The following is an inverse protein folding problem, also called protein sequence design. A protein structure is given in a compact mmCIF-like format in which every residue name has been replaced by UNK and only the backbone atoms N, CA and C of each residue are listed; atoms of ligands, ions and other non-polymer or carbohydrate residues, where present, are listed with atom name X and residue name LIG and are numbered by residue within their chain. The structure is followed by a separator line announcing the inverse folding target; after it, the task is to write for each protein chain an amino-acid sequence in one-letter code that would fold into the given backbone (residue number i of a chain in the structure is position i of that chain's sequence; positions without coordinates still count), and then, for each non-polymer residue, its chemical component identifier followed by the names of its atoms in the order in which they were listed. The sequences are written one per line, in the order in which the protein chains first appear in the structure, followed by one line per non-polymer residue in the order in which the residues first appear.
data_IF_301313604572
#
_entry.id   IF_301313604572
#
_cell.length_a   1.000
_cell.length_b   1.000
_cell.length_c   1.000
_cell.angle_alpha   90.00
_cell.angle_beta   90.00
_cell.angle_gamma   90.00
#
_symmetry.space_group_name_H-M   'P 1'
#
loop_
_entity.id
_entity.type
_entity.pdbx_description
1 polymer ?
#
# COMPACT_ATOMS: atom_id res chain seq x y z
N UNK A 1 5.73 -8.52 -18.70
CA UNK A 1 5.84 -7.90 -16.90
C UNK A 1 5.35 -6.86 -17.00
N UNK A 2 6.69 -5.90 -17.90
CA UNK A 2 6.72 -4.01 -17.63
C UNK A 2 4.84 -3.66 -18.57
N UNK A 3 5.07 -4.38 -19.58
CA UNK A 3 3.58 -3.53 -20.32
C UNK A 3 2.31 -3.40 -18.98
N UNK A 4 2.11 -4.80 -18.77
CA UNK A 4 1.49 -4.69 -17.42
C UNK A 4 0.96 -3.70 -16.54
N UNK A 5 2.07 -3.81 -16.03
CA UNK A 5 2.36 -2.95 -14.79
C UNK A 5 2.49 -1.80 -15.03
N UNK A 6 3.09 -0.85 -16.34
CA UNK A 6 3.41 0.09 -16.41
C UNK A 6 2.70 0.90 -17.78
N UNK A 7 2.29 0.20 -18.80
CA UNK A 7 1.76 0.98 -19.97
C UNK A 7 0.45 0.36 -20.21
N UNK A 8 -0.24 -0.43 -19.80
CA UNK A 8 -1.73 -0.79 -20.03
C UNK A 8 -2.40 -0.22 -20.22
N UNK A 9 -3.54 -0.11 -20.97
CA UNK A 9 -4.58 0.72 -21.28
C UNK A 9 -5.72 0.10 -20.98
N UNK A 10 -6.11 -1.03 -20.62
CA UNK A 10 -7.23 -2.22 -20.01
C UNK A 10 -7.54 -1.64 -18.28
N UNK A 11 -8.67 -1.65 -18.29
CA UNK A 11 -8.65 -0.93 -16.89
C UNK A 11 -8.10 -1.75 -15.96
N UNK A 12 -8.09 -0.94 -14.92
CA UNK A 12 -7.05 -1.23 -13.48
C UNK A 12 -6.17 -0.94 -12.92
N UNK A 13 -5.09 -0.71 -14.49
CA UNK A 13 -3.89 -0.53 -13.97
C UNK A 13 -3.69 0.82 -13.62
N UNK A 14 -3.99 1.74 -14.34
CA UNK A 14 -4.08 3.44 -13.96
C UNK A 14 -5.09 3.80 -12.63
N UNK A 15 -5.98 3.16 -12.76
CA UNK A 15 -6.50 3.06 -11.09
C UNK A 15 -6.01 2.96 -9.99
N UNK A 16 -5.89 1.64 -9.92
CA UNK A 16 -4.71 1.41 -9.08
C UNK A 16 -3.45 2.41 -9.04
N UNK A 17 -3.09 2.65 -9.79
CA UNK A 17 -1.77 3.85 -9.83
C UNK A 17 -2.02 5.31 -9.45
N UNK A 18 -3.53 5.37 -9.73
CA UNK A 18 -3.58 6.56 -9.06
C UNK A 18 -4.43 6.72 -7.72
N UNK A 19 -4.94 5.81 -7.49
CA UNK A 19 -5.08 5.35 -5.63
C UNK A 19 -3.99 5.46 -5.17
N UNK A 20 -3.23 4.65 -5.37
CA UNK A 20 -1.60 4.50 -4.97
C UNK A 20 -0.85 5.88 -4.79
N UNK A 21 -0.99 6.75 -5.98
CA UNK A 21 -0.70 8.35 -6.04
C UNK A 21 -1.70 8.81 -4.53
N UNK A 22 -2.21 8.80 -5.02
CA UNK A 22 -3.11 9.47 -3.73
C UNK A 22 -3.04 9.20 -2.40
N UNK A 23 -2.84 7.61 -2.07
CA UNK A 23 -2.66 7.40 -0.65
C UNK A 23 -1.10 7.71 -0.20
N UNK A 24 -0.15 7.99 -1.56
CA UNK A 24 1.24 8.01 -1.16
C UNK A 24 0.74 9.88 -0.63
N UNK A 25 0.04 10.41 -1.41
CA UNK A 25 0.32 11.90 -1.13
C UNK A 25 -0.53 12.40 0.26
N UNK A 26 -1.14 11.22 0.97
CA UNK A 26 -1.39 11.41 2.48
C UNK A 26 -0.01 11.03 3.60
N UNK A 27 0.93 10.73 2.78
CA UNK A 27 2.59 11.13 3.66
C UNK A 27 2.94 11.70 3.13
N UNK A 28 2.66 12.41 2.27
CA UNK A 28 3.54 13.77 1.92
C UNK A 28 5.30 12.64 1.25
N UNK A 29 4.88 11.59 0.68
CA UNK A 29 5.71 10.63 -0.34
C UNK A 29 5.40 11.41 -1.70
N UNK A 30 6.48 11.83 -2.66
CA UNK A 30 6.57 11.99 -3.87
C UNK A 30 6.42 11.07 -4.41
N UNK A 31 5.57 11.29 -5.76
CA UNK A 31 5.25 10.54 -6.60
C UNK A 31 5.46 10.53 -7.92
N UNK A 32 6.13 9.49 -8.60
CA UNK A 32 6.59 9.34 -10.34
C UNK A 32 5.80 8.52 -10.92
N UNK A 33 5.60 8.39 -12.08
CA UNK A 33 4.84 7.40 -12.36
C UNK A 33 5.87 5.90 -12.56
N UNK A 34 5.24 4.88 -12.19
CA UNK A 34 6.22 3.88 -11.99
C UNK A 34 6.95 3.64 -13.52
N UNK A 35 8.23 2.99 -13.25
CA UNK A 35 9.06 2.13 -14.16
C UNK A 35 8.92 1.08 -13.27
N UNK A 36 9.28 -0.01 -14.20
CA UNK A 36 9.39 -1.61 -13.70
C UNK A 36 10.32 -1.63 -12.74
N UNK A 37 11.52 -1.28 -13.40
CA UNK A 37 12.78 -1.01 -12.36
C UNK A 37 12.47 -0.31 -11.21
N UNK A 38 11.62 0.69 -11.12
CA UNK A 38 11.06 1.76 -9.65
C UNK A 38 10.09 0.73 -9.07
N UNK A 39 9.53 -0.24 -9.57
CA UNK A 39 8.73 -1.21 -8.67
C UNK A 39 9.83 -2.34 -8.00
N UNK A 40 10.67 -3.02 -9.25
CA UNK A 40 11.36 -3.60 -8.73
C UNK A 40 12.55 -3.25 -7.68
N UNK A 41 12.71 -2.28 -7.38
CA UNK A 41 13.69 -1.14 -6.39
C UNK A 41 12.56 -0.61 -5.49
N UNK A 42 11.24 -1.51 -5.32
CA UNK A 42 10.49 -0.15 -4.03
C UNK A 42 11.32 -0.60 -2.47
N UNK A 43 11.92 -1.52 -2.38
CA UNK A 43 12.67 -1.79 -0.92
C UNK A 43 13.79 -0.88 -0.65
N UNK A 44 14.45 0.24 -1.68
CA UNK A 44 15.44 0.85 -1.82
C UNK A 44 15.73 2.32 -1.26
N UNK A 45 14.26 2.90 -1.97
CA UNK A 45 14.19 4.50 -2.04
C UNK A 45 14.64 4.58 0.07
N UNK A 46 15.60 5.80 0.31
CA UNK A 46 15.60 6.69 1.18
C UNK A 46 14.91 7.47 1.34
N UNK A 47 13.76 8.21 2.62
CA UNK A 47 13.27 9.44 2.68
C UNK A 47 14.09 9.86 4.30
N UNK A 48 13.92 11.66 3.62
CA UNK A 48 14.39 12.06 4.80
C UNK A 48 13.50 12.51 5.84
N UNK A 49 13.38 12.82 7.04
CA UNK A 49 12.73 13.63 7.97
C UNK A 49 12.93 15.24 8.14
N UNK A 50 12.18 15.93 8.30
CA UNK A 50 12.67 17.48 8.14
C UNK A 50 14.27 17.58 9.56
N UNK A 51 14.36 16.77 10.15
CA UNK A 51 15.75 16.71 10.73
C UNK A 51 16.69 16.01 10.02
N UNK A 52 16.77 15.89 9.13
CA UNK A 52 17.94 15.43 8.11
C UNK A 52 18.01 14.11 8.66
N UNK A 53 17.08 13.33 9.30
CA UNK A 53 17.37 11.26 9.37
C UNK A 53 16.74 10.77 8.77
N UNK A 54 16.64 9.44 8.38
CA UNK A 54 15.99 8.69 7.65
C UNK A 54 14.50 8.58 8.17
N UNK A 55 13.97 8.76 7.41
CA UNK A 55 12.51 8.47 7.76
C UNK A 55 12.10 6.63 7.55
N UNK A 56 12.24 5.59 8.17
CA UNK A 56 11.99 4.58 8.07
C UNK A 56 10.49 3.81 7.85
N UNK A 57 9.58 5.09 9.01
CA UNK A 57 7.96 4.78 8.66
C UNK A 57 7.80 5.13 7.15
N UNK A 58 8.26 6.25 6.59
CA UNK A 58 7.46 7.01 5.18
C UNK A 58 8.79 5.15 3.91
N UNK A 59 9.65 4.90 4.30
CA UNK A 59 10.30 4.02 3.51
C UNK A 59 9.79 2.66 3.66
N UNK A 60 9.39 2.30 4.73
CA UNK A 60 8.36 1.40 5.18
C UNK A 60 7.02 1.49 4.24
N UNK A 61 6.14 2.51 4.28
CA UNK A 61 5.41 2.34 3.85
C UNK A 61 4.96 2.14 2.60
N UNK A 62 6.46 2.93 1.44
CA UNK A 62 6.22 3.38 0.38
C UNK A 62 6.59 1.74 -0.50
N UNK A 63 7.54 0.83 0.42
CA UNK A 63 7.23 -0.09 -0.34
C UNK A 63 6.27 -1.15 -0.21
N UNK A 64 5.41 -1.19 0.75
CA UNK A 64 4.41 -1.87 1.01
C UNK A 64 3.04 -1.38 0.07
N UNK A 65 2.93 -0.08 -0.07
CA UNK A 65 2.36 0.35 -1.05
C UNK A 65 2.24 0.20 -2.41
N UNK A 66 3.73 0.28 -2.87
CA UNK A 66 4.17 0.01 -4.62
C UNK A 66 4.38 -1.24 -4.49
N UNK A 67 4.67 -1.85 -3.69
CA UNK A 67 4.45 -3.67 -4.10
C UNK A 67 3.08 -4.70 -4.07
N UNK A 68 2.38 -4.02 -3.58
CA UNK A 68 1.10 -4.32 -3.39
C UNK A 68 0.03 -3.45 -4.86
N UNK A 69 0.30 -2.22 -4.80
CA UNK A 69 -0.20 -2.21 -6.44
C UNK A 69 0.30 -3.18 -7.32
N UNK A 70 1.35 -2.93 -7.00
CA UNK A 70 2.22 -4.07 -8.65
C UNK A 70 1.30 -5.28 -8.31
N UNK A 71 1.48 -5.74 -7.55
CA UNK A 71 0.64 -7.47 -7.13
C UNK A 71 -1.19 -7.35 -7.50
N UNK A 72 -1.86 -6.11 -7.02
CA UNK A 72 -3.04 -6.04 -7.51
C UNK A 72 -3.25 -6.16 -8.90
N UNK A 73 -2.20 -5.18 -9.45
CA UNK A 73 -2.77 -5.13 -10.90
C UNK A 73 -2.11 -6.44 -11.27
N UNK A 74 -1.15 -6.79 -11.16
CA UNK A 74 -0.93 -8.49 -12.05
C UNK A 74 -2.07 -9.61 -11.70
N UNK A 75 -2.77 -9.68 -10.59
CA UNK A 75 -3.45 -10.80 -10.04
C UNK A 75 -5.23 -10.08 -11.01
N UNK A 76 -5.26 -8.75 -10.54
CA UNK A 76 -6.42 -8.21 -11.36
C UNK A 76 -6.41 -8.52 -12.96
N UNK A 77 -5.63 -8.59 -14.02
CA UNK A 77 -4.87 -8.90 -14.95
C UNK A 77 -5.26 -10.39 -15.33
N UNK A 78 -4.27 -10.76 -14.14
CA UNK A 78 -4.51 -12.74 -14.53
C UNK A 78 -5.97 -13.31 -14.00
N UNK A 79 -7.04 -12.72 -13.64
CA UNK A 79 -8.12 -12.92 -13.07
C UNK A 79 -8.77 -12.85 -14.15
N UNK A 80 -8.55 -11.38 -14.98
CA UNK A 80 -9.73 -10.65 -15.73
C UNK A 80 -9.03 -11.91 -17.20
N UNK A 81 -8.12 -12.59 -17.36
CA UNK A 81 -7.82 -13.45 -18.58
C UNK A 81 -8.25 -14.95 -18.82
N UNK A 82 -7.72 -15.12 -17.37
CA UNK A 82 -7.81 -16.90 -17.00
C UNK A 82 -9.11 -17.39 -16.38
N UNK A 83 -10.00 -16.77 -15.11
CA UNK A 83 -11.47 -16.45 -15.39
C UNK A 83 -12.69 -15.85 -15.45
N UNK A 84 -12.37 -15.01 -16.43
CA UNK A 84 -13.57 -13.80 -16.95
C UNK A 84 -13.25 -13.65 -18.33
N UNK A 85 -13.13 -14.46 -19.11
CA UNK A 85 -13.02 -14.73 -20.62
C UNK A 85 -12.60 -12.79 -20.95
N UNK A 86 -11.56 -12.62 -20.59
CA UNK A 86 -11.10 -11.12 -20.58
C UNK A 86 -12.18 -9.85 -20.57
N UNK A 87 -13.45 -10.25 -19.99
CA UNK A 87 -14.08 -9.12 -19.00
C UNK A 87 -14.11 -8.39 -18.30
N UNK A 88 -14.02 -6.94 -18.84
CA UNK A 88 -13.26 -5.59 -18.01
C UNK A 88 -13.84 -5.94 -16.61
N UNK A 89 -12.91 -5.02 -15.63
CA UNK A 89 -13.50 -5.04 -14.34
C UNK A 89 -14.38 -3.71 -14.40
N UNK A 90 -15.04 -3.46 -13.48
CA UNK A 90 -15.77 -2.19 -13.27
C UNK A 90 -15.15 -1.08 -12.36
N UNK A 91 -14.89 0.03 -12.06
CA UNK A 91 -13.89 0.90 -11.19
C UNK A 91 -14.64 0.40 -9.77
N UNK A 92 -15.87 0.01 -9.62
CA UNK A 92 -15.87 0.11 -8.18
C UNK A 92 -15.09 -1.72 -7.58
N UNK A 93 -15.10 -2.47 -8.63
CA UNK A 93 -14.20 -3.71 -7.78
C UNK A 93 -13.11 -3.42 -8.08
N UNK A 94 -12.21 -2.28 -9.28
CA UNK A 94 -10.98 -2.20 -9.01
C UNK A 94 -10.56 -1.05 -7.52
N UNK A 95 -11.64 -0.80 -7.18
CA UNK A 95 -11.40 0.40 -5.73
C UNK A 95 -11.82 -0.91 -4.74
N UNK A 96 -12.63 -1.23 -4.67
CA UNK A 96 -12.88 -2.52 -3.96
C UNK A 96 -11.80 -3.46 -3.68
N UNK A 97 -11.38 -3.84 -4.53
CA UNK A 97 -9.73 -4.80 -4.87
C UNK A 97 -8.41 -3.68 -4.26
N UNK A 98 -8.34 -3.08 -4.11
CA UNK A 98 -7.77 -1.94 -3.92
C UNK A 98 -7.64 -1.62 -2.24
N UNK A 99 -8.64 -1.15 -1.96
CA UNK A 99 -8.91 -0.63 -0.74
C UNK A 99 -8.69 -1.94 0.17
N UNK A 100 -9.36 -3.33 -0.27
CA UNK A 100 -8.88 -4.42 0.48
C UNK A 100 -8.03 -5.35 1.01
N UNK A 101 -6.80 -4.84 -0.36
CA UNK A 101 -5.54 -5.03 -0.44
C UNK A 101 -4.37 -4.54 0.62
N UNK A 102 -4.85 -2.80 0.74
CA UNK A 102 -4.39 -2.33 1.57
C UNK A 102 -4.62 -2.69 2.58
N UNK A 103 -5.84 -2.33 3.03
CA UNK A 103 -6.09 -3.07 4.93
C UNK A 103 -5.81 -4.13 5.01
N UNK A 104 -5.82 -4.95 4.20
CA UNK A 104 -5.65 -6.27 5.19
C UNK A 104 -3.51 -6.30 4.83
N UNK A 105 -2.58 -5.56 4.53
CA UNK A 105 -1.29 -4.90 4.24
C UNK A 105 -1.59 -4.38 6.35
N UNK A 106 -2.25 -3.25 6.24
CA UNK A 106 -2.21 -2.90 7.42
C UNK A 106 -2.24 -4.02 9.16
N UNK A 107 -3.59 -4.84 8.50
CA UNK A 107 -3.71 -5.68 9.59
C UNK A 107 -2.37 -6.70 9.53
N UNK A 108 -2.03 -7.01 8.61
CA UNK A 108 -0.75 -7.70 8.42
C UNK A 108 0.04 -7.39 9.35
N UNK A 109 0.87 -6.23 9.10
CA UNK A 109 1.34 -5.49 9.78
C UNK A 109 1.68 -5.53 10.99
N UNK A 110 -0.13 -4.88 11.42
CA UNK A 110 -0.19 -5.14 13.09
C UNK A 110 0.00 -6.66 13.79
N UNK A 111 -0.75 -7.37 13.17
CA UNK A 111 -0.23 -8.98 13.67
C UNK A 111 0.67 -9.33 13.70
N UNK A 112 1.62 -8.81 12.67
CA UNK A 112 3.36 -9.07 12.67
C UNK A 112 3.88 -8.17 14.44
N UNK A 113 3.12 -7.29 14.94
CA UNK A 113 3.80 -7.02 16.13
C UNK A 113 3.34 -7.74 17.50
N UNK A 114 2.64 -8.60 17.44
CA UNK A 114 2.24 -9.49 18.55
C UNK A 114 3.49 -10.43 18.94
N UNK A 115 3.47 -10.10 20.15
CA UNK A 115 4.75 -11.52 20.87
C UNK A 115 4.75 -13.02 21.37
N UNK A 116 3.95 -13.32 20.26
CA UNK A 116 3.94 -14.80 19.96
C UNK A 116 4.67 -14.96 18.58
N UNK A 117 5.73 -14.15 18.06
CA UNK A 117 6.33 -14.09 16.88
C UNK A 117 7.58 -13.91 17.63
N UNK A 118 7.62 -13.71 19.02
CA UNK A 118 8.87 -13.26 19.60
C UNK A 118 10.23 -12.56 18.76
N UNK A 119 11.52 -13.18 18.58
CA UNK A 119 12.19 -12.72 17.78
C UNK A 119 12.12 -12.01 16.38
N UNK A 120 10.99 -12.50 15.95
CA UNK A 120 10.62 -12.19 14.55
C UNK A 120 9.22 -11.60 14.28
N UNK A 121 8.85 -10.82 15.47
CA UNK A 121 7.69 -9.67 16.23
C UNK A 121 8.36 -8.46 15.04
N UNK A 122 7.54 -7.71 15.05
CA UNK A 122 7.96 -6.23 14.20
C UNK A 122 7.77 -5.34 14.87
N UNK A 123 8.47 -4.60 15.16
CA UNK A 123 8.71 -3.50 16.02
C UNK A 123 7.54 -2.23 15.91
N UNK A 124 6.83 -2.19 17.03
CA UNK A 124 5.86 -1.66 17.07
C UNK A 124 5.25 -0.08 16.67
N UNK A 125 6.45 0.61 16.75
CA UNK A 125 6.81 1.96 16.52
C UNK A 125 7.05 2.26 14.71
N UNK A 126 7.63 1.47 14.57
CA UNK A 126 7.94 1.71 13.33
C UNK A 126 6.37 1.13 12.43
N UNK A 127 5.45 0.38 12.70
CA UNK A 127 4.31 -0.19 12.24
C UNK A 127 3.71 1.23 12.86
N UNK A 128 3.00 1.55 13.54
CA UNK A 128 2.55 2.99 13.91
C UNK A 128 3.28 4.33 12.79
N UNK A 129 4.73 4.13 12.84
CA UNK A 129 5.19 5.01 11.48
C UNK A 129 5.12 4.94 10.54
N UNK A 130 4.91 3.61 10.00
CA UNK A 130 4.01 3.13 8.74
C UNK A 130 2.98 3.96 8.28
N UNK A 131 2.19 3.43 9.38
CA UNK A 131 0.60 3.92 9.05
C UNK A 131 0.34 5.48 9.45
N UNK A 132 1.30 6.35 9.90
CA UNK A 132 0.54 6.89 10.67
C UNK A 132 0.37 8.40 9.70
N UNK A 133 -0.56 8.65 9.27
CA UNK A 133 -1.20 9.83 8.15
C UNK A 133 -1.94 9.17 7.21
N UNK A 134 -1.92 8.09 6.90
CA UNK A 134 -2.56 7.55 6.35
C UNK A 134 -3.87 6.76 6.70
N UNK A 135 -4.20 6.36 8.27
CA UNK A 135 -5.58 5.68 8.78
C UNK A 135 -7.27 6.97 8.72
N UNK A 136 -8.03 6.64 8.52
CA UNK A 136 -9.29 7.42 8.91
C UNK A 136 -9.11 7.74 10.19
N UNK A 137 -9.92 8.65 10.68
CA UNK A 137 -10.41 8.87 11.76
C UNK A 137 -9.37 9.27 13.19
N UNK A 138 -8.48 9.59 12.92
CA UNK A 138 -7.14 10.02 13.67
C UNK A 138 -7.78 10.13 15.02
N UNK A 139 -9.01 11.15 15.41
CA UNK A 139 -9.74 11.73 16.63
C UNK A 139 -10.21 10.34 17.25
N UNK A 140 -10.52 9.31 16.99
CA UNK A 140 -11.33 8.56 17.46
C UNK A 140 -10.57 7.20 17.74
N UNK A 141 -9.12 7.43 17.63
CA UNK A 141 -8.06 6.75 18.00
C UNK A 141 -7.14 6.95 19.34
N UNK A 142 -6.95 5.58 19.76
CA UNK A 142 -5.45 5.92 20.93
C UNK A 142 -4.48 6.71 19.86
N UNK A 143 -3.47 7.24 20.36
CA UNK A 143 -2.14 7.39 20.21
C UNK A 143 -1.49 5.94 19.22
N UNK A 144 -1.75 4.88 20.09
CA UNK A 144 -1.72 3.44 20.08
C UNK A 144 -2.70 2.72 19.47
N UNK A 145 -3.10 3.20 17.82
CA UNK A 145 -4.25 2.23 17.25
C UNK A 145 -4.07 1.05 17.34
N UNK A 146 -3.41 0.12 17.86
CA UNK A 146 -3.06 -1.06 17.47
C UNK A 146 -3.88 -1.87 18.04
N UNK A 147 -4.18 -1.23 18.98
CA UNK A 147 -5.63 -2.31 20.22
C UNK A 147 -6.85 -1.72 19.45
N UNK A 148 -7.14 -0.90 18.99
CA UNK A 148 -8.64 -0.62 18.29
C UNK A 148 -9.11 -1.85 17.06
N UNK A 149 -10.14 -2.38 17.42
CA UNK A 149 -10.83 -2.95 16.14
C UNK A 149 -11.12 -1.69 15.03
N UNK A 150 -11.19 -2.47 14.08
CA UNK A 150 -11.77 -1.85 12.97
C UNK A 150 -10.95 -0.93 11.82
N UNK A 151 -9.67 -0.37 12.20
CA UNK A 151 -8.62 0.53 11.42
C UNK A 151 -8.78 0.46 9.93
N UNK A 152 -8.95 1.45 9.44
CA UNK A 152 -8.97 1.87 7.60
C UNK A 152 -8.12 2.70 7.25
N UNK A 153 -7.57 2.23 6.47
CA UNK A 153 -6.90 2.96 5.53
C UNK A 153 -7.95 4.15 4.88
N UNK A 154 -6.97 5.65 5.09
CA UNK A 154 -7.54 6.54 3.87
C UNK A 154 -7.41 6.66 3.03
N UNK A 155 -8.75 6.11 1.64
CA UNK A 155 -8.60 5.67 0.30
C UNK A 155 -9.18 6.93 -0.31
N UNK A 156 -8.71 8.01 -1.08
CA UNK A 156 -8.95 9.27 -0.93
C UNK A 156 -9.19 10.40 -0.13
#
# INVERSE_FOLDING_TARGET
MEHILTECSSPGQKEIWELTRQLLKTRDIPWHPPKLSHILACASPVFKSPNGHRDKGKEHFFRIVVSSAAQTIWNTRCERVIQRENMPFTPEEIWNRWRKKVNSRLELDYLMTCDCFGKKAMNKDLVLMTWAGSIKNKHQFPKDWTEAVGVLVRMG
#
